data_IF_302879571849
#
_entry.id   IF_302879571849
#
_cell.length_a   1.000
_cell.length_b   1.000
_cell.length_c   1.000
_cell.angle_alpha   90.00
_cell.angle_beta   90.00
_cell.angle_gamma   90.00
#
_symmetry.space_group_name_H-M   'P 1'
#
loop_
_entity.id
_entity.type
_entity.pdbx_description
1 polymer ?
#
# COMPACT_ATOMS: atom_id res chain seq x y z
N UNK A 1 1.00 36.46 -60.75
CA UNK A 1 -0.98 36.28 -59.63
C UNK A 1 -0.68 35.21 -58.48
N UNK A 2 -0.15 35.66 -57.44
CA UNK A 2 -0.86 34.91 -56.32
C UNK A 2 -0.98 33.07 -56.64
N UNK A 3 -0.47 32.55 -55.94
CA UNK A 3 0.30 32.52 -54.32
C UNK A 3 0.41 31.28 -53.76
N UNK A 4 1.54 30.87 -52.73
CA UNK A 4 2.30 29.86 -51.55
C UNK A 4 1.18 28.48 -51.40
N UNK A 5 1.33 27.87 -51.39
CA UNK A 5 1.76 27.20 -50.23
C UNK A 5 2.46 25.59 -50.01
N UNK A 6 2.92 25.74 -48.86
CA UNK A 6 3.55 24.60 -48.28
C UNK A 6 2.59 23.87 -47.48
N UNK A 7 2.41 22.64 -47.38
CA UNK A 7 1.83 21.92 -46.33
C UNK A 7 2.86 21.06 -45.93
N UNK A 8 3.14 21.36 -44.38
CA UNK A 8 3.95 20.95 -43.20
C UNK A 8 2.80 19.97 -42.49
N UNK A 9 3.38 18.50 -43.12
CA UNK A 9 2.72 17.56 -42.02
C UNK A 9 3.17 17.33 -41.24
N UNK A 10 2.83 17.95 -39.93
CA UNK A 10 3.33 17.72 -38.50
C UNK A 10 2.81 16.00 -38.22
N UNK A 11 3.89 15.05 -38.27
CA UNK A 11 3.27 13.74 -37.80
C UNK A 11 3.59 14.44 -36.27
N UNK A 12 2.15 14.10 -35.66
CA UNK A 12 2.20 14.17 -33.99
C UNK A 12 2.71 12.69 -33.57
N UNK A 13 3.58 12.64 -32.78
CA UNK A 13 4.08 11.24 -32.17
C UNK A 13 3.30 11.39 -31.81
N UNK A 14 2.72 10.02 -31.64
CA UNK A 14 1.55 9.48 -30.88
C UNK A 14 2.21 9.27 -29.50
N UNK A 15 1.47 10.01 -28.39
CA UNK A 15 2.10 10.47 -27.31
C UNK A 15 1.64 7.96 -26.59
N UNK A 16 2.80 7.65 -26.31
CA UNK A 16 2.44 6.45 -25.34
C UNK A 16 1.48 6.54 -24.61
N UNK A 17 0.35 5.65 -24.75
CA UNK A 17 -0.39 5.94 -23.41
C UNK A 17 0.21 6.07 -22.24
N UNK A 18 -0.20 6.77 -21.37
CA UNK A 18 0.52 6.90 -19.35
C UNK A 18 0.52 6.05 -19.25
N UNK A 19 1.13 5.34 -18.74
CA UNK A 19 1.08 4.13 -17.65
C UNK A 19 -0.16 4.11 -16.61
N UNK A 20 -1.41 3.42 -16.77
CA UNK A 20 -1.93 4.11 -15.27
C UNK A 20 -2.31 3.17 -14.33
N UNK A 21 -0.68 3.33 -13.89
CA UNK A 21 -0.57 2.68 -13.16
C UNK A 21 -0.13 3.00 -11.49
N UNK A 22 -0.50 3.02 -10.40
CA UNK A 22 0.02 3.55 -9.24
C UNK A 22 1.74 3.25 -8.97
N UNK A 23 2.00 4.61 -9.15
CA UNK A 23 3.68 4.60 -8.97
C UNK A 23 4.07 4.13 -7.31
N UNK A 24 4.54 2.77 -6.46
CA UNK A 24 4.72 3.57 -5.26
C UNK A 24 6.71 4.64 -5.02
N UNK A 25 7.40 4.14 -6.19
CA UNK A 25 8.53 4.77 -7.03
C UNK A 25 8.04 5.86 -6.23
N UNK A 26 7.80 7.05 -6.73
CA UNK A 26 7.18 8.30 -6.92
C UNK A 26 7.00 8.82 -5.80
N UNK A 27 5.71 7.95 -5.02
CA UNK A 27 5.54 8.36 -3.53
C UNK A 27 6.50 8.12 -2.71
N UNK A 28 7.32 7.20 -2.74
CA UNK A 28 8.59 6.57 -1.86
C UNK A 28 9.34 8.11 -2.18
N UNK A 29 9.80 8.81 -3.18
CA UNK A 29 10.80 9.53 -3.40
C UNK A 29 10.22 11.13 -2.07
N UNK A 30 9.06 11.12 -2.56
CA UNK A 30 8.21 12.68 -1.87
C UNK A 30 8.03 12.28 -0.35
N UNK A 31 8.17 11.40 -0.20
CA UNK A 31 7.73 11.00 1.55
C UNK A 31 8.60 10.74 2.15
N UNK A 32 8.38 11.36 3.66
CA UNK A 32 9.83 11.41 4.60
C UNK A 32 8.85 10.44 6.08
N UNK A 33 10.26 9.48 6.42
CA UNK A 33 9.43 8.44 7.22
C UNK A 33 10.24 8.58 8.44
N UNK A 34 10.09 7.33 9.85
CA UNK A 34 10.73 7.39 11.06
C UNK A 34 12.33 6.74 10.31
N UNK A 35 12.87 6.67 9.61
CA UNK A 35 14.03 6.16 9.00
C UNK A 35 13.63 5.84 7.54
N UNK A 36 14.83 4.81 6.35
CA UNK A 36 14.70 4.66 5.70
C UNK A 36 13.66 4.28 5.10
N UNK A 37 13.03 5.16 3.54
CA UNK A 37 12.34 4.30 2.68
C UNK A 37 12.45 3.92 1.58
N UNK A 38 12.14 2.55 1.43
CA UNK A 38 12.77 1.74 0.30
C UNK A 38 11.49 1.86 -0.65
N UNK A 39 11.63 1.06 -2.06
CA UNK A 39 10.61 0.87 -2.63
C UNK A 39 11.62 -0.39 -3.46
N UNK A 40 10.71 -1.41 -3.92
CA UNK A 40 11.08 -2.43 -4.63
C UNK A 40 10.13 -2.65 -5.70
N UNK A 41 10.61 -3.31 -6.94
CA UNK A 41 9.06 -3.83 -7.86
C UNK A 41 8.59 -5.12 -7.72
N UNK A 42 9.30 -5.97 -7.14
CA UNK A 42 8.72 -7.10 -6.49
C UNK A 42 9.30 -7.96 -5.45
N UNK A 43 8.62 -8.59 -4.70
CA UNK A 43 9.42 -9.36 -3.38
C UNK A 43 8.03 -10.08 -2.87
N UNK A 44 8.56 -11.19 -2.19
CA UNK A 44 7.62 -12.04 -1.51
C UNK A 44 6.51 -11.19 -0.50
N UNK A 45 6.94 -10.94 0.62
CA UNK A 45 6.19 -10.01 1.28
C UNK A 45 6.85 -9.10 1.97
N UNK A 46 6.67 -7.69 1.95
CA UNK A 46 7.33 -6.69 2.52
C UNK A 46 7.18 -6.67 3.58
N UNK A 47 6.16 -7.69 4.75
CA UNK A 47 6.29 -7.54 6.19
C UNK A 47 7.57 -8.56 6.59
N UNK A 48 7.79 -10.17 5.89
CA UNK A 48 8.46 -10.81 5.39
C UNK A 48 10.28 -10.36 5.41
N UNK A 49 10.29 -9.18 4.60
CA UNK A 49 11.40 -8.60 4.61
C UNK A 49 11.94 -7.78 5.29
N UNK A 50 10.95 -6.96 6.34
CA UNK A 50 11.11 -6.48 7.34
C UNK A 50 11.25 -6.78 8.18
N UNK A 51 10.78 -8.46 8.40
CA UNK A 51 10.89 -9.02 9.48
C UNK A 51 12.46 -9.67 10.11
N UNK A 52 12.30 -10.12 8.54
CA UNK A 52 13.73 -11.06 9.04
C UNK A 52 15.32 -9.76 8.81
N UNK A 53 14.74 -8.79 8.40
CA UNK A 53 15.91 -7.59 8.59
C UNK A 53 15.86 -7.29 10.29
N UNK A 54 14.72 -6.96 10.68
CA UNK A 54 14.11 -7.26 11.93
C UNK A 54 15.24 -8.23 13.17
N UNK A 55 15.26 -9.44 12.21
CA UNK A 55 15.92 -10.50 13.21
C UNK A 55 17.70 -9.96 13.22
N UNK A 56 18.15 -10.07 11.68
CA UNK A 56 19.25 -9.75 11.46
C UNK A 56 20.37 -8.44 11.75
N UNK A 57 19.36 -7.41 11.80
CA UNK A 57 20.05 -6.01 11.69
C UNK A 57 19.66 -4.98 12.71
N UNK A 58 20.00 -3.85 12.78
CA UNK A 58 19.78 -2.85 13.94
C UNK A 58 18.30 -2.50 13.81
N UNK A 59 18.06 -1.84 14.82
CA UNK A 59 16.62 -1.85 14.94
C UNK A 59 15.70 0.02 14.77
N UNK A 60 15.91 0.41 14.09
CA UNK A 60 15.89 1.86 13.45
C UNK A 60 14.80 1.77 13.03
N UNK A 61 13.95 2.52 12.66
CA UNK A 61 12.46 2.78 11.78
C UNK A 61 12.91 2.35 10.40
N UNK A 62 11.96 1.69 9.81
CA UNK A 62 11.95 1.72 8.05
C UNK A 62 10.80 1.58 7.70
N UNK A 63 10.51 2.00 6.19
CA UNK A 63 9.66 1.64 5.49
C UNK A 63 9.91 1.11 3.88
N UNK A 64 9.13 -0.29 4.02
CA UNK A 64 9.09 -0.15 2.62
C UNK A 64 7.95 -0.59 1.87
N UNK A 65 8.01 -0.23 0.73
CA UNK A 65 7.12 -0.38 -0.41
C UNK A 65 7.28 -1.23 -1.51
N UNK A 66 6.18 -2.04 -1.82
CA UNK A 66 6.28 -3.05 -3.50
C UNK A 66 5.04 -2.55 -4.38
N UNK A 67 5.67 -2.52 -5.56
CA UNK A 67 4.65 -2.61 -6.31
C UNK A 67 3.74 -3.61 -6.37
N UNK A 68 4.32 -4.72 -6.25
CA UNK A 68 4.36 -6.34 -6.49
C UNK A 68 4.21 -6.98 -5.45
N UNK A 69 3.33 -8.31 -4.59
CA UNK A 69 4.01 -9.50 -3.67
C UNK A 69 3.61 -10.91 -4.14
N UNK A 70 4.41 -11.61 -4.51
CA UNK A 70 4.32 -12.87 -5.15
C UNK A 70 3.66 -14.17 -3.75
N UNK A 71 3.74 -13.41 -2.48
CA UNK A 71 3.78 -13.89 -1.74
C UNK A 71 3.29 -13.27 -0.31
N UNK A 72 2.15 -12.51 -0.86
CA UNK A 72 1.52 -11.60 0.47
C UNK A 72 0.86 -12.56 1.44
N UNK A 73 0.91 -11.76 2.37
CA UNK A 73 0.39 -12.49 3.54
C UNK A 73 -0.67 -11.79 4.46
N UNK A 74 -1.69 -12.30 4.80
CA UNK A 74 -2.67 -11.89 5.88
C UNK A 74 -2.77 -12.61 7.47
N UNK A 75 -3.94 -12.07 8.27
CA UNK A 75 -4.31 -13.04 9.30
C UNK A 75 -4.54 -14.06 8.90
N UNK A 76 -3.95 -15.11 10.37
CA UNK A 76 -4.80 -16.52 10.23
C UNK A 76 -4.23 -17.57 9.14
N UNK A 77 -3.44 -17.63 8.11
CA UNK A 77 -2.53 -18.21 7.21
C UNK A 77 -3.32 -17.85 5.90
N UNK A 78 -4.12 -16.52 5.74
CA UNK A 78 -4.99 -15.88 4.47
C UNK A 78 -3.47 -15.49 4.37
N UNK A 79 -3.41 -15.40 2.63
CA UNK A 79 -3.06 -14.65 1.35
C UNK A 79 -3.24 -13.61 1.52
N UNK A 80 -2.36 -12.70 1.18
CA UNK A 80 -2.81 -10.97 0.29
C UNK A 80 -2.59 -11.28 -0.83
N UNK A 81 -3.47 -10.63 -1.80
CA UNK A 81 -3.41 -11.44 -3.72
C UNK A 81 -2.90 -10.08 -4.02
N UNK A 82 -2.59 -9.40 -5.00
CA UNK A 82 -2.52 -8.22 -5.48
C UNK A 82 -2.24 -8.70 -7.36
N UNK A 83 -3.03 -7.96 -7.89
CA UNK A 83 -1.92 -7.57 -9.31
C UNK A 83 -1.14 -6.49 -8.93
N UNK A 84 -0.11 -6.48 -10.29
CA UNK A 84 1.15 -5.20 -10.02
C UNK A 84 0.37 -4.15 -10.82
N UNK A 85 0.28 -2.89 -9.43
CA UNK A 85 0.02 -1.82 -9.32
C UNK A 85 -0.95 -1.57 -8.62
N UNK A 86 -1.50 -2.74 -9.20
CA UNK A 86 -3.10 -2.93 -8.37
C UNK A 86 -3.78 -2.31 -6.65
N UNK A 87 -2.86 -2.68 -5.84
CA UNK A 87 -2.42 -1.93 -4.45
C UNK A 87 -1.21 -0.89 -4.22
N UNK A 88 -1.38 -0.40 -3.14
CA UNK A 88 -0.68 0.06 -2.55
C UNK A 88 0.10 -1.32 -1.12
N UNK A 89 0.93 -1.75 -1.19
CA UNK A 89 1.64 -2.43 -0.56
C UNK A 89 2.98 -1.90 0.05
N UNK A 90 2.42 -1.28 1.49
CA UNK A 90 2.95 -0.94 2.63
C UNK A 90 3.48 -1.78 3.93
N UNK A 91 4.89 -2.08 4.37
CA UNK A 91 5.06 -1.82 5.88
C UNK A 91 6.37 -1.12 6.54
N UNK A 92 5.83 -1.14 7.91
CA UNK A 92 6.57 -0.37 8.92
C UNK A 92 7.29 -1.16 9.42
N UNK A 93 8.42 -0.95 9.64
CA UNK A 93 9.26 -1.73 11.07
C UNK A 93 9.14 -0.29 12.16
N UNK A 94 8.66 -0.53 13.85
CA UNK A 94 8.80 0.37 14.35
C UNK A 94 9.68 -0.59 15.83
N UNK A 95 10.42 -0.32 16.47
CA UNK A 95 11.25 -0.79 17.37
C UNK A 95 9.79 -0.13 18.84
N UNK A 96 9.19 -1.22 19.57
CA UNK A 96 8.17 -1.30 20.55
C UNK A 96 8.61 -1.59 21.65
N UNK A 97 8.52 -1.25 23.11
CA UNK A 97 8.47 -2.00 24.14
C UNK A 97 7.74 -3.11 25.03
N UNK A 98 6.95 -3.71 23.73
CA UNK A 98 6.22 -4.65 23.72
C UNK A 98 4.55 -4.55 23.31
N UNK A 99 3.83 -6.04 23.24
CA UNK A 99 2.82 -6.42 22.51
C UNK A 99 1.59 -5.31 22.86
N UNK A 100 1.79 -4.77 23.54
CA UNK A 100 0.15 -3.56 24.00
C UNK A 100 0.85 -2.60 23.27
N UNK A 101 2.13 -1.84 22.92
CA UNK A 101 2.74 -0.74 22.00
C UNK A 101 2.46 -1.39 20.45
N UNK A 102 3.13 -2.46 20.42
CA UNK A 102 2.86 -2.87 19.03
C UNK A 102 1.05 -3.29 18.46
N UNK A 103 0.32 -3.19 19.06
CA UNK A 103 -1.15 -3.13 19.14
C UNK A 103 -1.66 -1.80 19.01
N UNK A 104 -1.01 -0.80 19.63
CA UNK A 104 -1.28 0.89 19.74
C UNK A 104 -0.83 1.14 18.45
N UNK A 105 0.34 0.42 17.74
CA UNK A 105 0.68 1.00 16.43
C UNK A 105 0.04 0.57 15.21
N UNK A 106 -0.49 -0.57 15.64
CA UNK A 106 -1.21 -1.36 14.24
C UNK A 106 -2.27 -0.79 14.61
N UNK A 107 -3.16 -0.55 15.63
CA UNK A 107 -4.40 0.57 15.40
C UNK A 107 -4.38 1.91 14.93
N UNK A 108 -3.12 2.68 14.99
CA UNK A 108 -2.48 3.89 14.22
C UNK A 108 -2.42 3.99 12.83
N UNK A 109 -2.17 2.89 12.47
CA UNK A 109 -1.97 2.55 10.96
C UNK A 109 -2.85 2.51 10.39
N UNK A 110 -3.98 1.38 11.36
CA UNK A 110 -5.48 1.50 10.40
C UNK A 110 -6.44 2.52 10.46
N UNK A 111 -6.17 3.27 12.42
CA UNK A 111 -6.83 4.62 12.18
C UNK A 111 -6.53 5.63 10.83
N UNK A 112 -5.09 6.01 10.61
CA UNK A 112 -4.29 6.65 9.91
C UNK A 112 -5.25 6.26 7.76
N UNK A 113 -4.54 5.08 7.67
CA UNK A 113 -5.14 4.26 6.65
C UNK A 113 -6.57 4.78 5.90
N UNK A 114 -7.44 4.31 6.98
CA UNK A 114 -8.90 5.24 7.29
C UNK A 114 -9.36 6.48 6.93
N UNK A 115 -8.72 7.38 7.88
CA UNK A 115 -8.83 8.65 7.40
C UNK A 115 -8.22 9.23 6.14
N UNK A 116 -6.85 8.48 5.42
CA UNK A 116 -6.62 8.44 4.19
C UNK A 116 -7.17 8.24 3.11
N UNK A 117 -7.83 7.32 3.39
CA UNK A 117 -8.74 6.63 1.98
C UNK A 117 -10.04 7.44 1.70
N UNK A 118 -10.97 7.48 3.66
CA UNK A 118 -11.65 8.50 3.41
C UNK A 118 -12.03 9.93 3.39
N UNK A 119 -10.96 10.49 2.84
CA UNK A 119 -10.66 11.48 2.20
C UNK A 119 -10.54 11.39 0.58
N UNK A 120 -10.05 10.71 0.41
CA UNK A 120 -10.25 10.10 -1.29
C UNK A 120 -11.60 9.49 -1.89
N UNK A 121 -12.47 9.13 -0.93
CA UNK A 121 -13.43 8.59 -2.03
C UNK A 121 -15.00 8.82 -1.06
N UNK A 122 -15.50 8.89 -2.02
CA UNK A 122 -17.25 9.30 -1.43
C UNK A 122 -18.10 8.80 -0.35
N UNK A 123 -17.59 7.64 -0.56
CA UNK A 123 -18.57 6.25 0.41
C UNK A 123 -17.68 6.10 2.09
N UNK A 124 -19.47 6.11 2.81
CA UNK A 124 -18.60 5.35 4.16
C UNK A 124 -17.40 4.54 4.24
N UNK A 125 -16.24 4.34 4.52
CA UNK A 125 -15.26 3.50 5.02
C UNK A 125 -14.89 3.18 6.32
N UNK A 126 -15.86 1.89 6.86
CA UNK A 126 -15.68 1.76 8.00
C UNK A 126 -14.60 0.55 8.65
N UNK A 127 -14.35 0.44 9.35
CA UNK A 127 -12.97 0.12 10.15
C UNK A 127 -13.79 -1.58 11.07
N UNK A 128 -13.88 -2.96 10.09
CA UNK A 128 -13.89 -4.38 10.48
C UNK A 128 -12.94 -4.85 11.24
N UNK A 129 -12.97 -4.95 12.40
CA UNK A 129 -12.49 -5.01 13.80
C UNK A 129 -11.57 -6.16 13.75
N UNK A 130 -10.47 -7.14 13.93
CA UNK A 130 -9.31 -5.97 14.06
C UNK A 130 -8.31 -5.01 13.12
N UNK A 131 -8.94 -5.27 11.49
CA UNK A 131 -7.86 -4.91 11.19
C UNK A 131 -7.88 -4.72 9.45
N UNK A 132 -9.17 -4.92 9.13
CA UNK A 132 -9.68 -4.87 7.76
C UNK A 132 -10.84 -3.09 7.67
N UNK A 133 -10.43 -2.51 6.70
CA UNK A 133 -10.96 -1.45 6.44
C UNK A 133 -11.79 -2.01 4.91
N UNK A 134 -13.16 -1.84 5.54
CA UNK A 134 -14.52 -2.05 4.36
C UNK A 134 -15.18 -1.25 4.05
N UNK A 135 -15.97 -1.15 3.04
CA UNK A 135 -17.27 -0.03 2.50
C UNK A 135 -18.19 -0.96 2.95
N UNK A 136 -19.44 -0.42 3.29
CA UNK A 136 -20.38 -1.88 3.84
C UNK A 136 -21.55 -1.60 2.85
N UNK A 137 -21.94 -0.09 2.54
CA UNK A 137 -23.06 0.48 1.41
C UNK A 137 -22.20 1.14 0.44
N UNK A 138 -22.41 1.10 -0.68
CA UNK A 138 -22.41 1.96 -1.91
C UNK A 138 -22.12 0.89 -3.25
N UNK A 139 -21.50 1.16 -4.25
CA UNK A 139 -21.38 1.03 -5.51
C UNK A 139 -20.62 -0.21 -5.62
N UNK A 140 -19.91 -0.75 -4.79
CA UNK A 140 -18.81 -1.58 -4.71
C UNK A 140 -18.65 -2.22 -2.48
N UNK A 141 -19.12 -2.22 -2.26
CA UNK A 141 -19.43 -2.96 -1.14
C UNK A 141 -18.12 -3.90 -1.22
N UNK A 142 -17.12 -4.33 0.08
CA UNK A 142 -16.65 -4.77 0.02
C UNK A 142 -15.09 -4.85 0.89
N UNK A 143 -14.04 -5.17 1.52
CA UNK A 143 -12.95 -4.94 1.73
C UNK A 143 -11.80 -4.36 1.16
N UNK A 144 -11.26 -2.93 1.57
CA UNK A 144 -10.95 -1.99 0.87
C UNK A 144 -9.34 -1.96 1.34
N UNK A 145 -8.97 -2.38 2.29
CA UNK A 145 -7.78 -2.41 2.78
C UNK A 145 -7.39 -3.30 3.78
N UNK A 146 -6.38 -4.27 4.14
CA UNK A 146 -6.33 -4.94 5.28
C UNK A 146 -4.84 -4.34 6.16
N UNK A 147 -4.65 -4.21 7.21
CA UNK A 147 -3.33 -4.37 8.42
C UNK A 147 -3.16 -6.22 8.78
N UNK A 148 -1.59 -6.23 8.52
CA UNK A 148 -1.38 -7.50 9.65
C UNK A 148 -0.37 -6.52 10.39
N UNK A 149 -0.04 -6.58 11.88
CA UNK A 149 0.79 -6.43 12.36
C UNK A 149 1.55 -8.22 13.16
N UNK A 150 2.93 -7.97 12.86
CA UNK A 150 3.94 -9.68 13.40
C UNK A 150 4.87 -8.70 14.49
N UNK A 151 4.42 -8.86 15.67
CA UNK A 151 5.59 -8.69 16.63
C UNK A 151 7.00 -9.51 16.02
N UNK A 152 8.17 -9.10 16.86
CA UNK A 152 9.30 -9.77 16.39
C UNK A 152 10.23 -9.61 17.43
N UNK A 153 10.15 -10.48 18.45
CA UNK A 153 10.63 -11.00 19.41
C UNK A 153 12.58 -10.35 19.35
N UNK A 154 13.08 -9.60 20.48
CA UNK A 154 14.63 -9.25 19.98
C UNK A 154 15.56 -10.08 21.47
N UNK A 155 16.46 -10.84 21.16
CA UNK A 155 17.69 -11.44 22.26
C UNK A 155 18.00 -9.85 23.30
N UNK A 156 18.10 -10.50 24.35
CA UNK A 156 18.65 -9.89 26.05
C UNK A 156 18.57 -8.23 25.29
N UNK A 157 18.01 -7.13 26.05
CA UNK A 157 18.11 -5.75 26.50
C UNK A 157 17.83 -4.95 25.28
N UNK A 158 17.14 -5.27 24.02
CA UNK A 158 16.61 -4.85 22.78
C UNK A 158 15.15 -4.82 22.73
N UNK A 159 14.63 -3.76 22.37
CA UNK A 159 13.53 -3.55 22.54
C UNK A 159 12.80 -4.64 21.33
N UNK A 160 11.26 -4.88 21.16
CA UNK A 160 10.70 -5.82 20.62
C UNK A 160 10.51 -5.06 19.12
N UNK A 161 10.60 -5.33 18.51
CA UNK A 161 9.84 -4.85 16.86
C UNK A 161 8.41 -4.86 16.58
N UNK A 162 7.96 -4.19 16.13
CA UNK A 162 6.33 -4.62 15.52
C UNK A 162 6.42 -4.21 13.63
N UNK A 163 6.59 -5.10 12.92
CA UNK A 163 6.38 -4.88 11.68
C UNK A 163 4.63 -4.78 10.94
N UNK A 164 4.28 -3.87 11.01
CA UNK A 164 2.88 -3.55 11.02
C UNK A 164 3.03 -3.08 8.93
N UNK A 165 2.16 -4.09 8.17
CA UNK A 165 1.84 -4.26 6.80
C UNK A 165 0.19 -3.34 6.43
N UNK A 166 0.26 -2.91 5.82
CA UNK A 166 -0.74 -2.33 4.99
C UNK A 166 -0.58 -2.74 3.28
N UNK A 167 -2.15 -3.43 3.00
CA UNK A 167 -2.31 -3.56 1.95
C UNK A 167 -3.78 -2.40 1.52
N UNK A 168 -3.96 -1.78 0.71
CA UNK A 168 -4.75 -1.05 0.21
C UNK A 168 -4.89 -1.54 -1.37
N UNK A 169 -6.15 -1.74 -1.52
CA UNK A 169 -7.05 -1.96 -3.11
C UNK A 169 -6.88 -0.55 -3.63
N UNK A 170 -5.97 -0.03 -4.56
CA UNK A 170 -6.29 1.33 -5.07
C UNK A 170 -7.28 0.95 -6.83
N UNK A 171 -6.56 0.29 -7.74
CA UNK A 171 -7.50 -0.16 -8.55
C UNK A 171 -8.56 -1.56 -8.42
N UNK A 172 -9.51 -1.55 -9.70
CA UNK A 172 -9.91 -2.66 -9.91
C UNK A 172 -9.06 -4.06 -9.27
N UNK A 173 -9.33 -5.32 -8.73
CA UNK A 173 -9.05 -6.61 -8.88
C UNK A 173 -9.80 -7.28 -9.28
N UNK A 174 -9.27 -7.51 -10.80
CA UNK A 174 -10.25 -9.06 -11.39
C UNK A 174 -10.57 -9.55 -10.88
N UNK A 175 -10.29 -10.37 -9.33
CA UNK A 175 -10.03 -11.57 -9.00
C UNK A 175 -9.60 -11.97 -7.36
N UNK A 176 -11.03 -11.29 -6.36
CA UNK A 176 -11.24 -11.19 -5.59
C UNK A 176 -13.22 -10.73 -4.99
N UNK A 177 -13.57 -11.72 -4.68
CA UNK A 177 -14.82 -11.99 -4.24
C UNK A 177 -15.13 -11.01 -3.15
N UNK A 178 -15.24 -10.60 -2.64
CA UNK A 178 -15.70 -9.74 -1.21
C UNK A 178 -14.80 -8.51 -1.19
N UNK A 179 -13.94 -7.95 -2.07
CA UNK A 179 -13.25 -7.08 -2.24
C UNK A 179 -13.75 -6.17 -2.55
N UNK A 180 -12.50 -4.41 -2.60
CA UNK A 180 -13.62 -3.47 -3.37
C UNK A 180 -12.02 -2.64 -3.08
N UNK A 181 -11.89 -1.58 -4.36
CA UNK A 181 -10.82 -0.95 -4.43
C UNK A 181 -11.43 0.90 -4.16
N UNK A 182 -9.96 1.48 -3.85
CA UNK A 182 -10.22 2.78 -4.01
C UNK A 182 -11.05 3.61 -5.25
N UNK A 183 -10.70 3.13 -6.57
CA UNK A 183 -11.28 3.53 -7.61
C UNK A 183 -12.64 3.22 -8.07
N UNK A 184 -12.84 2.19 -7.23
CA UNK A 184 -14.32 1.69 -7.47
C UNK A 184 -15.64 1.69 -6.62
N UNK A 185 -14.64 2.59 -5.40
CA UNK A 185 -15.52 3.38 -4.54
C UNK A 185 -15.67 5.06 -4.91
N UNK A 186 -15.29 5.74 -6.27
CA UNK A 186 -15.28 6.95 -6.82
C UNK A 186 -14.03 7.79 -6.60
N UNK A 187 -13.02 7.13 -5.64
CA UNK A 187 -11.36 7.61 -5.66
C UNK A 187 -10.98 8.18 -7.03
N UNK A 188 -9.67 8.89 -6.80
CA UNK A 188 -9.59 8.94 -8.41
C UNK A 188 -8.12 7.87 -8.89
N UNK A 189 -7.97 7.41 -9.82
CA UNK A 189 -7.34 6.74 -10.77
C UNK A 189 -6.37 6.95 -10.95
N UNK A 190 -5.45 8.24 -10.65
CA UNK A 190 -4.17 8.31 -10.56
C UNK A 190 -3.61 9.77 -10.02
N UNK A 191 -2.79 10.20 -9.26
CA UNK A 191 -2.11 11.54 -9.36
C UNK A 191 -0.47 11.06 -9.93
#
# INVERSE_FOLDING_TARGET
MLMTSRMSGSGAASRPPAETGFSASAAVAATRGPGPLRHVESTGSTNSDLADEARAGPVGGAVLVADHQTAGRGRLDRTWVDDPGAALLVSLRVPVDGPRRAATVAGWVAASARAAVASLVDVEVATKWPNDLVVEDGPAPGKLAGVLAELVPRERGRPAVVVVGLGINVAPLPRQEGATSVVECGGPRDR
#
